data_IF_147349103405
#
_entry.id   IF_147349103405
#
_cell.length_a   1.000
_cell.length_b   1.000
_cell.length_c   1.000
_cell.angle_alpha   90.00
_cell.angle_beta   90.00
_cell.angle_gamma   90.00
#
_symmetry.space_group_name_H-M   'P 1'
#
loop_
_entity.id
_entity.type
_entity.pdbx_description
1 polymer ?
#
# COMPACT_ATOMS: atom_id res chain seq x y z
N UNK A 1 -53.92 75.37 -20.08
CA UNK A 1 -54.33 74.46 -21.16
C UNK A 1 -53.09 74.10 -22.44
N UNK A 2 -52.62 73.40 -22.49
CA UNK A 2 -51.35 73.37 -23.73
C UNK A 2 -50.91 71.63 -23.84
N UNK A 3 -51.54 71.30 -25.02
CA UNK A 3 -51.22 69.89 -25.65
C UNK A 3 -49.51 69.58 -25.90
N UNK A 4 -48.82 68.66 -25.83
CA UNK A 4 -47.66 68.31 -26.44
C UNK A 4 -46.92 67.25 -26.21
N UNK A 5 -47.16 65.92 -27.12
CA UNK A 5 -47.18 64.64 -27.47
C UNK A 5 -45.54 64.78 -27.61
N UNK A 6 -45.14 63.45 -27.21
CA UNK A 6 -43.75 62.39 -27.84
C UNK A 6 -42.54 61.90 -27.20
N UNK A 7 -42.97 60.29 -27.28
CA UNK A 7 -41.59 59.56 -27.98
C UNK A 7 -40.95 59.17 -26.81
N UNK A 8 -41.50 57.45 -26.59
CA UNK A 8 -41.01 56.60 -26.07
C UNK A 8 -39.61 55.95 -26.68
N UNK A 9 -38.12 55.77 -26.23
CA UNK A 9 -37.15 54.72 -26.19
C UNK A 9 -36.68 54.50 -25.13
N UNK A 10 -36.84 52.73 -24.30
CA UNK A 10 -36.22 52.07 -23.28
C UNK A 10 -34.81 51.69 -24.23
N UNK A 11 -34.08 51.82 -22.82
CA UNK A 11 -32.27 50.50 -23.11
C UNK A 11 -31.93 50.68 -22.16
N UNK A 12 -31.45 49.70 -21.52
CA UNK A 12 -30.61 49.35 -20.80
C UNK A 12 -29.38 49.16 -20.88
N UNK A 13 -28.45 49.59 -19.55
CA UNK A 13 -26.91 49.11 -19.72
C UNK A 13 -25.98 49.42 -18.42
N UNK A 14 -26.23 48.78 -17.26
CA UNK A 14 -25.54 47.53 -16.58
C UNK A 14 -23.91 48.42 -16.49
N UNK A 15 -23.62 47.75 -15.35
CA UNK A 15 -22.23 47.90 -14.67
C UNK A 15 -21.39 49.04 -14.24
N UNK A 16 -21.50 49.55 -13.04
CA UNK A 16 -20.63 49.45 -11.99
C UNK A 16 -20.37 48.65 -11.16
N UNK A 17 -19.21 47.89 -12.33
CA UNK A 17 -18.52 47.01 -11.30
C UNK A 17 -17.18 47.13 -11.09
N UNK A 18 -17.35 47.13 -9.79
CA UNK A 18 -15.95 47.44 -9.50
C UNK A 18 -14.56 47.01 -10.44
N UNK A 19 -13.91 47.90 -11.56
CA UNK A 19 -12.57 47.48 -11.24
C UNK A 19 -11.48 47.49 -10.13
N UNK A 20 -11.21 46.23 -9.22
CA UNK A 20 -9.92 46.23 -8.52
C UNK A 20 -9.26 45.70 -9.57
N UNK A 21 -8.33 46.81 -9.85
CA UNK A 21 -6.78 46.59 -10.34
C UNK A 21 -6.31 45.68 -9.31
N UNK A 22 -5.46 44.48 -9.77
CA UNK A 22 -4.51 43.94 -8.94
C UNK A 22 -3.12 44.29 -8.54
N UNK A 23 -3.19 45.49 -7.70
CA UNK A 23 -2.37 46.31 -8.20
C UNK A 23 -1.62 46.40 -6.37
N UNK A 24 -2.10 46.56 -5.53
CA UNK A 24 -2.19 46.94 -3.99
C UNK A 24 -2.22 45.31 -3.59
N UNK A 25 -0.55 45.32 -2.97
CA UNK A 25 -0.05 44.27 -2.73
C UNK A 25 -0.06 43.36 -0.91
N UNK A 26 -1.82 43.54 -1.15
CA UNK A 26 -1.92 42.64 0.63
C UNK A 26 -2.52 41.49 0.44
N UNK A 27 -2.83 40.76 -0.94
CA UNK A 27 -3.68 39.39 -1.26
C UNK A 27 -3.14 38.61 0.19
N UNK A 28 -3.79 37.92 1.08
CA UNK A 28 -3.18 36.78 1.78
C UNK A 28 -2.92 35.75 0.89
N UNK A 29 -1.61 35.15 0.85
CA UNK A 29 -1.17 34.43 -0.38
C UNK A 29 -2.42 33.10 0.10
N UNK A 30 -3.06 32.93 -0.92
CA UNK A 30 -3.99 31.45 -1.91
C UNK A 30 -3.29 30.24 -0.80
N UNK A 31 -3.96 30.02 0.40
CA UNK A 31 -4.04 28.47 1.15
C UNK A 31 -4.70 27.53 0.50
N UNK A 32 -3.22 26.36 -0.07
CA UNK A 32 -4.88 24.98 -0.15
C UNK A 32 -4.46 23.75 1.16
N UNK A 33 -5.43 22.98 0.90
CA UNK A 33 -5.32 21.98 1.79
C UNK A 33 -5.39 20.99 0.91
N UNK A 34 -4.34 19.73 1.55
CA UNK A 34 -4.61 18.46 1.00
C UNK A 34 -4.90 17.18 2.04
N UNK A 35 -5.64 16.85 1.50
CA UNK A 35 -6.26 15.79 2.34
C UNK A 35 -5.76 14.10 1.52
N UNK A 36 -5.52 13.58 2.06
CA UNK A 36 -4.99 12.21 1.53
C UNK A 36 -4.82 11.31 2.66
N UNK A 37 -4.93 10.03 2.45
CA UNK A 37 -4.40 8.73 2.96
C UNK A 37 -3.12 8.62 3.35
N UNK A 38 -2.67 8.65 4.20
CA UNK A 38 -1.38 8.30 5.29
C UNK A 38 -0.55 7.18 4.43
N UNK A 39 -1.04 6.63 3.49
CA UNK A 39 -0.73 4.96 3.52
C UNK A 39 -1.24 5.00 2.60
N UNK A 40 -0.34 4.30 0.93
CA UNK A 40 -1.44 3.83 -0.13
C UNK A 40 -0.74 2.40 -0.51
N UNK A 41 -1.33 1.76 -1.48
CA UNK A 41 -0.92 0.81 -2.41
C UNK A 41 -0.63 0.29 -3.49
N UNK A 42 0.05 -0.43 -4.04
CA UNK A 42 0.62 -0.48 -5.47
C UNK A 42 0.03 -2.08 -5.88
N UNK A 43 -1.08 -2.68 -6.42
CA UNK A 43 -1.19 -3.78 -7.29
C UNK A 43 0.02 -4.15 -7.91
N UNK A 44 -0.15 -5.48 -8.30
CA UNK A 44 0.93 -5.89 -9.16
C UNK A 44 0.96 -5.37 -10.74
N UNK A 45 0.45 -4.35 -11.39
CA UNK A 45 0.60 -3.71 -12.24
C UNK A 45 0.88 -2.22 -12.28
N UNK A 46 1.85 -2.12 -10.91
CA UNK A 46 2.42 -1.02 -10.58
C UNK A 46 1.52 0.41 -10.16
N UNK A 47 0.13 0.22 -10.20
CA UNK A 47 -0.78 1.36 -10.31
C UNK A 47 -1.40 1.65 -8.91
N UNK A 48 -1.08 2.46 -8.02
CA UNK A 48 -1.43 2.91 -6.91
C UNK A 48 -2.91 3.29 -6.80
N UNK A 49 -3.53 2.72 -5.92
CA UNK A 49 -4.84 3.16 -5.58
C UNK A 49 -5.28 3.96 -4.26
N UNK A 50 -5.65 5.14 -4.33
CA UNK A 50 -5.59 6.06 -3.61
C UNK A 50 -6.26 7.65 -4.15
N UNK A 51 -7.27 8.17 -3.37
CA UNK A 51 -7.18 9.34 -3.84
C UNK A 51 -6.85 10.42 -2.83
N UNK A 52 -6.54 11.55 -3.45
CA UNK A 52 -6.06 12.68 -2.99
C UNK A 52 -7.60 13.86 -2.89
N UNK A 53 -7.90 14.39 -1.97
CA UNK A 53 -8.74 15.96 -1.70
C UNK A 53 -7.78 16.74 -1.81
N UNK A 54 -8.98 17.88 -2.53
CA UNK A 54 -8.15 18.99 -2.15
C UNK A 54 -8.95 20.22 -2.05
N UNK A 55 -8.98 21.22 -1.59
CA UNK A 55 -9.41 22.01 -1.09
C UNK A 55 -8.61 23.54 -0.64
N UNK A 56 -8.85 25.02 -1.81
CA UNK A 56 -8.90 25.96 -1.29
C UNK A 56 -9.45 26.50 -0.44
N UNK A 57 -8.59 26.82 0.91
CA UNK A 57 -9.16 27.47 2.24
C UNK A 57 -9.69 29.07 2.43
N UNK A 58 -9.48 29.44 1.03
CA UNK A 58 -9.63 31.35 1.49
C UNK A 58 -11.01 31.60 1.03
N UNK A 59 -11.51 33.13 1.34
CA UNK A 59 -12.92 33.82 1.58
C UNK A 59 -12.99 33.99 0.08
N UNK A 60 -12.08 34.17 -0.82
CA UNK A 60 -12.47 34.68 -1.98
C UNK A 60 -12.20 33.49 -3.28
N UNK A 61 -12.42 32.34 -2.92
CA UNK A 61 -13.00 31.13 -3.90
C UNK A 61 -14.11 31.47 -4.56
N UNK A 62 -15.14 32.06 -3.44
CA UNK A 62 -16.67 32.66 -4.36
C UNK A 62 -16.48 33.48 -5.24
N UNK A 63 -15.63 34.12 -5.50
CA UNK A 63 -14.89 34.66 -6.54
C UNK A 63 -14.04 34.04 -7.33
N UNK A 64 -13.93 32.59 -7.52
CA UNK A 64 -13.30 32.25 -8.26
C UNK A 64 -13.27 32.36 -10.09
N UNK A 65 -11.36 32.63 -10.19
CA UNK A 65 -11.87 32.92 -11.60
C UNK A 65 -11.43 31.90 -12.65
N UNK A 66 -11.86 31.23 -13.81
CA UNK A 66 -11.11 30.60 -14.49
C UNK A 66 -10.04 30.55 -15.32
N UNK A 67 -9.33 31.65 -14.85
CA UNK A 67 -7.77 31.92 -15.43
C UNK A 67 -6.99 31.31 -13.84
N UNK A 68 -7.63 30.64 -13.11
CA UNK A 68 -6.86 30.18 -11.42
C UNK A 68 -7.33 28.52 -11.54
N UNK A 69 -6.15 28.11 -11.07
CA UNK A 69 -6.00 26.82 -11.15
C UNK A 69 -5.27 26.10 -9.73
N UNK A 70 -5.61 25.05 -9.26
CA UNK A 70 -4.86 24.30 -8.46
C UNK A 70 -4.18 22.95 -9.16
N UNK A 71 -2.99 23.50 -9.04
CA UNK A 71 -1.49 23.03 -9.53
C UNK A 71 -1.10 21.38 -8.66
N UNK A 72 -1.20 20.03 -8.19
CA UNK A 72 -0.17 19.38 -7.60
C UNK A 72 0.73 18.72 -8.24
N UNK A 73 1.93 18.58 -7.65
CA UNK A 73 2.54 17.53 -8.13
C UNK A 73 3.27 16.87 -6.80
N UNK A 74 3.61 15.14 -7.71
CA UNK A 74 4.28 14.46 -7.08
C UNK A 74 5.89 14.25 -7.11
N UNK A 75 6.46 14.78 -5.96
CA UNK A 75 7.72 13.95 -5.98
C UNK A 75 8.28 13.08 -5.19
N UNK A 76 8.85 12.51 -5.75
CA UNK A 76 9.86 10.93 -5.24
C UNK A 76 10.72 11.78 -4.11
N UNK A 77 10.41 11.06 -3.40
CA UNK A 77 12.04 11.16 -1.83
C UNK A 77 12.90 9.98 -1.67
N UNK A 78 13.52 10.56 -1.89
CA UNK A 78 14.70 9.45 -1.79
C UNK A 78 15.43 8.67 -0.82
N UNK A 79 15.10 7.69 -0.17
CA UNK A 79 15.14 7.20 1.42
C UNK A 79 16.64 7.08 1.88
N UNK A 80 17.60 7.00 0.86
CA UNK A 80 18.75 7.01 1.17
C UNK A 80 19.65 8.44 1.08
N UNK A 81 19.11 9.36 0.63
CA UNK A 81 19.54 11.00 0.50
C UNK A 81 19.17 11.99 1.38
N UNK A 82 17.30 11.53 0.76
CA UNK A 82 16.21 12.69 1.47
C UNK A 82 16.13 13.45 -0.13
N UNK A 83 16.68 13.48 -0.91
CA UNK A 83 16.60 14.50 -2.02
C UNK A 83 15.42 14.10 -2.69
N UNK A 84 14.35 15.37 -2.99
CA UNK A 84 13.14 14.84 -3.88
C UNK A 84 13.84 15.53 -5.63
N UNK A 85 12.57 14.05 -5.89
CA UNK A 85 12.72 13.83 -7.53
C UNK A 85 11.35 13.91 -7.94
N UNK A 86 11.13 14.72 -8.93
CA UNK A 86 10.09 14.94 -9.92
C UNK A 86 9.57 13.44 -10.16
N UNK A 87 8.59 13.14 -9.76
CA UNK A 87 8.00 11.71 -9.84
C UNK A 87 6.55 12.15 -11.23
N UNK A 88 6.01 12.64 -10.52
CA UNK A 88 4.48 13.53 -11.57
C UNK A 88 3.93 14.68 -11.53
N UNK A 89 2.85 15.15 -12.39
CA UNK A 89 2.82 16.20 -12.36
C UNK A 89 3.37 17.46 -13.34
N UNK A 90 3.04 18.91 -13.24
CA UNK A 90 2.04 19.47 -12.60
C UNK A 90 0.64 18.73 -13.31
N UNK A 91 -0.49 18.91 -12.04
CA UNK A 91 -1.69 18.21 -12.78
C UNK A 91 -2.44 19.32 -12.45
N UNK A 92 -2.77 20.35 -13.10
CA UNK A 92 -3.54 21.50 -13.00
C UNK A 92 -5.33 21.25 -13.10
N UNK A 93 -6.07 21.84 -12.08
CA UNK A 93 -7.75 21.90 -12.31
C UNK A 93 -8.05 23.05 -12.50
N UNK A 94 -8.89 22.94 -12.69
CA UNK A 94 -10.04 24.34 -12.61
C UNK A 94 -10.94 24.69 -11.39
N UNK A 95 -11.19 23.51 -10.78
CA UNK A 95 -11.96 24.06 -9.86
C UNK A 95 -11.06 24.10 -8.66
N UNK A 96 -12.00 24.98 -7.70
CA UNK A 96 -11.39 25.33 -6.26
C UNK A 96 -10.87 24.20 -5.12
N UNK A 97 -11.85 23.15 -5.54
CA UNK A 97 -11.74 21.42 -5.04
C UNK A 97 -12.53 20.28 -5.55
N UNK A 98 -11.88 19.44 -5.54
CA UNK A 98 -11.34 18.00 -6.11
C UNK A 98 -10.87 17.02 -5.52
N UNK A 99 -11.06 15.91 -6.46
CA UNK A 99 -10.61 14.57 -5.97
C UNK A 99 -9.59 14.36 -7.14
N UNK A 100 -8.21 13.95 -6.87
CA UNK A 100 -6.99 13.51 -7.84
C UNK A 100 -6.88 11.50 -7.25
N UNK A 101 -6.94 11.15 -8.30
CA UNK A 101 -6.47 9.90 -8.75
C UNK A 101 -4.76 9.88 -8.71
N UNK A 102 -4.43 8.96 -7.82
CA UNK A 102 -3.12 8.53 -7.21
C UNK A 102 -2.72 7.58 -7.83
N UNK A 103 -3.12 7.30 -9.25
CA UNK A 103 -2.53 6.37 -9.99
C UNK A 103 -0.95 5.85 -10.51
N UNK A 104 -0.76 7.50 -10.69
CA UNK A 104 0.59 7.60 -11.33
C UNK A 104 1.54 7.25 -10.59
N UNK A 105 1.69 7.62 -8.95
CA UNK A 105 2.63 6.99 -8.26
C UNK A 105 3.13 5.45 -8.31
N UNK A 106 4.25 5.60 -8.37
CA UNK A 106 4.79 4.19 -7.99
C UNK A 106 5.54 4.00 -6.31
N UNK A 107 6.31 3.24 -6.26
CA UNK A 107 5.89 2.44 -4.93
C UNK A 107 7.21 3.20 -4.21
N UNK A 108 6.97 4.20 -2.78
CA UNK A 108 8.00 4.53 -1.92
C UNK A 108 7.20 5.86 -1.59
N UNK A 109 8.43 6.80 -0.93
CA UNK A 109 7.56 7.53 -0.43
C UNK A 109 8.00 8.92 -1.00
N UNK A 110 6.62 10.15 -1.46
CA UNK A 110 6.33 11.21 -1.90
C UNK A 110 5.94 11.73 -1.53
N UNK A 111 6.23 12.93 -1.60
CA UNK A 111 5.82 14.48 -1.04
C UNK A 111 4.50 15.02 -1.90
N UNK A 112 3.60 14.71 -2.01
CA UNK A 112 3.10 15.66 -2.66
C UNK A 112 2.51 17.26 -2.09
N UNK A 113 2.75 18.13 -3.37
CA UNK A 113 2.71 19.78 -3.25
C UNK A 113 1.78 20.25 -4.25
N UNK A 114 1.08 21.13 -3.49
CA UNK A 114 0.10 21.97 -4.03
C UNK A 114 -0.32 23.13 -4.32
N UNK A 115 -0.90 24.04 -4.88
CA UNK A 115 -0.36 25.54 -5.26
C UNK A 115 -1.49 25.75 -6.12
N UNK A 116 -1.80 27.05 -5.77
CA UNK A 116 -3.15 27.81 -6.39
C UNK A 116 -1.99 28.78 -7.73
N UNK A 117 -2.29 28.23 -9.24
CA UNK A 117 -1.56 28.48 -10.25
C UNK A 117 -2.46 29.75 -10.63
N UNK A 118 -2.11 30.90 -11.76
CA UNK A 118 -2.84 31.68 -12.45
C UNK A 118 -1.89 31.26 -14.02
N UNK A 119 -2.91 31.21 -14.96
CA UNK A 119 -2.87 31.04 -16.40
C UNK A 119 -1.82 32.60 -16.91
N UNK A 120 -0.54 32.67 -17.27
CA UNK A 120 0.24 33.77 -17.22
C UNK A 120 0.10 34.31 -18.95
N UNK A 121 -0.16 33.28 -19.82
CA UNK A 121 0.34 33.89 -21.24
C UNK A 121 -0.68 33.04 -22.02
N UNK A 122 -0.61 33.97 -23.29
CA UNK A 122 -1.42 33.27 -24.44
C UNK A 122 -1.17 32.37 -25.61
N UNK A 123 0.41 31.71 -24.47
CA UNK A 123 1.09 30.86 -25.27
C UNK A 123 0.90 29.72 -24.41
N UNK A 124 0.54 29.62 -23.45
CA UNK A 124 0.36 28.17 -21.95
C UNK A 124 1.43 28.01 -21.48
N UNK A 125 2.41 28.55 -21.37
CA UNK A 125 4.08 27.90 -21.18
C UNK A 125 4.42 28.40 -19.54
N UNK A 126 3.81 29.62 -19.41
CA UNK A 126 4.37 30.36 -18.11
C UNK A 126 3.27 30.38 -16.96
N UNK A 127 2.86 29.36 -15.83
CA UNK A 127 1.98 29.43 -14.38
C UNK A 127 2.65 30.49 -13.61
N UNK A 128 1.69 31.16 -13.12
CA UNK A 128 2.45 32.16 -12.13
C UNK A 128 1.96 32.14 -10.63
N UNK A 129 2.48 30.93 -9.82
CA UNK A 129 1.95 30.59 -8.32
C UNK A 129 1.92 31.64 -7.73
N UNK A 130 0.24 32.07 -7.21
CA UNK A 130 -0.12 33.06 -6.09
C UNK A 130 -0.31 32.47 -5.20
N UNK A 131 0.01 31.11 -4.61
CA UNK A 131 0.38 30.98 -3.18
C UNK A 131 1.52 30.90 -2.52
N UNK A 132 1.67 32.39 -1.70
CA UNK A 132 3.03 31.94 -0.92
C UNK A 132 3.93 30.47 -0.40
N UNK A 133 2.89 29.38 -0.20
CA UNK A 133 3.78 28.42 0.27
C UNK A 133 2.66 27.20 -0.21
N UNK A 134 3.54 26.45 -0.86
CA UNK A 134 3.10 25.42 -0.74
C UNK A 134 2.35 24.07 0.14
N UNK A 135 1.15 24.06 0.18
CA UNK A 135 0.57 22.69 0.96
C UNK A 135 1.47 21.42 0.43
N UNK A 136 1.84 21.02 0.91
CA UNK A 136 2.77 19.53 1.40
C UNK A 136 2.04 18.59 2.28
N UNK A 137 1.99 17.11 1.74
CA UNK A 137 1.73 16.23 2.38
C UNK A 137 2.24 14.81 1.84
N UNK A 138 2.75 14.28 2.74
CA UNK A 138 4.43 13.40 2.76
C UNK A 138 3.08 11.75 2.69
N UNK A 139 3.10 11.05 1.88
CA UNK A 139 2.49 9.59 1.45
C UNK A 139 3.68 8.38 1.50
N UNK A 140 2.87 7.59 2.00
CA UNK A 140 3.58 6.09 1.49
C UNK A 140 3.13 5.08 0.75
N UNK A 141 3.61 4.64 -0.49
CA UNK A 141 2.83 3.88 -1.75
C UNK A 141 3.77 2.48 -1.31
N UNK A 142 2.97 1.85 -0.48
CA UNK A 142 3.59 0.03 -0.60
C UNK A 142 3.25 -0.76 -2.04
N UNK A 143 3.92 -1.83 -2.06
CA UNK A 143 3.69 -2.78 -3.06
C UNK A 143 2.92 -3.56 -2.27
N UNK A 144 1.42 -3.71 -3.00
CA UNK A 144 0.74 -5.00 -2.38
C UNK A 144 1.36 -6.17 -2.40
N UNK A 145 1.97 -6.93 -1.33
CA UNK A 145 2.37 -8.36 -1.26
C UNK A 145 1.41 -9.21 -0.08
N UNK A 146 1.22 -10.39 -0.17
CA UNK A 146 0.88 -11.24 1.00
C UNK A 146 2.01 -10.95 1.59
N UNK A 147 1.24 -10.86 3.16
CA UNK A 147 1.87 -11.67 4.58
C UNK A 147 2.55 -12.87 4.57
N UNK A 148 4.34 -12.76 4.73
CA UNK A 148 5.13 -13.57 4.11
C UNK A 148 5.18 -13.76 5.59
N UNK A 149 5.02 -14.87 6.62
CA UNK A 149 4.70 -15.37 7.96
C UNK A 149 6.41 -15.38 8.38
N UNK A 150 6.93 -15.15 9.63
CA UNK A 150 8.27 -15.44 10.15
C UNK A 150 8.13 -15.60 11.21
N UNK A 151 9.43 -16.37 12.27
CA UNK A 151 9.18 -16.41 13.57
C UNK A 151 9.47 -15.14 14.26
N UNK A 152 10.06 -13.80 13.95
CA UNK A 152 9.93 -12.63 14.21
C UNK A 152 8.72 -11.99 14.22
N UNK A 153 8.22 -11.11 15.22
CA UNK A 153 6.99 -10.26 15.12
C UNK A 153 7.42 -9.12 13.92
N UNK A 154 5.96 -9.37 13.21
CA UNK A 154 6.35 -8.39 11.40
C UNK A 154 4.76 -7.55 12.09
N UNK A 155 5.41 -6.46 11.54
CA UNK A 155 4.17 -5.58 11.12
C UNK A 155 3.08 -6.04 9.89
N UNK A 156 1.67 -5.94 10.19
CA UNK A 156 0.68 -6.25 9.16
C UNK A 156 -0.45 -5.23 8.71
N UNK A 157 0.06 -4.85 7.65
CA UNK A 157 -1.00 -3.57 7.38
C UNK A 157 -1.92 -3.84 6.76
N UNK A 158 -3.25 -2.89 7.02
CA UNK A 158 -4.34 -3.03 6.82
C UNK A 158 -4.94 -3.70 5.60
N UNK A 159 -4.26 -3.63 4.59
CA UNK A 159 -4.47 -4.79 3.18
C UNK A 159 -4.27 -6.06 3.42
N UNK A 160 -3.74 -6.22 4.22
CA UNK A 160 -2.86 -7.49 4.23
C UNK A 160 -3.78 -8.32 4.72
N UNK A 161 -3.92 -9.60 3.86
CA UNK A 161 -4.52 -11.28 4.46
C UNK A 161 -3.38 -11.56 5.38
N UNK A 162 -4.13 -12.24 6.55
CA UNK A 162 -2.97 -13.19 7.19
C UNK A 162 -3.28 -14.51 7.10
N UNK A 163 -2.38 -15.63 7.01
CA UNK A 163 -3.15 -17.03 6.72
C UNK A 163 -3.16 -17.27 8.15
N UNK A 164 -4.45 -18.25 8.03
CA UNK A 164 -4.22 -19.06 9.18
C UNK A 164 -2.91 -19.79 10.10
N UNK A 165 -3.49 -19.93 11.14
CA UNK A 165 -2.16 -20.94 12.17
C UNK A 165 -1.44 -20.03 12.81
N UNK A 166 -1.60 -18.46 12.42
CA UNK A 166 -0.32 -17.21 12.96
C UNK A 166 -0.73 -16.58 14.12
N UNK A 167 0.19 -16.53 14.99
CA UNK A 167 -0.05 -15.35 16.44
C UNK A 167 -0.27 -14.56 15.99
N UNK A 168 -1.71 -13.66 16.47
CA UNK A 168 -1.64 -12.34 16.25
C UNK A 168 -1.36 -11.21 17.61
N UNK A 169 -0.85 -10.51 17.65
CA UNK A 169 -1.34 -9.02 18.20
C UNK A 169 -1.98 -8.16 17.45
N UNK A 170 -2.76 -7.87 18.34
CA UNK A 170 -3.85 -6.68 18.31
C UNK A 170 -3.34 -5.35 19.20
N UNK A 171 -3.56 -3.99 18.95
CA UNK A 171 -3.50 -3.53 19.78
C UNK A 171 -4.74 -2.98 20.57
N UNK A 172 -5.44 -2.82 21.76
CA UNK A 172 -6.45 -2.69 21.71
C UNK A 172 -6.69 -1.39 22.73
N UNK A 173 -5.92 -0.30 22.71
CA UNK A 173 -6.03 0.63 22.69
C UNK A 173 -6.40 1.69 21.22
N UNK A 174 -6.12 0.98 19.89
CA UNK A 174 -6.05 1.27 18.60
C UNK A 174 -4.81 2.16 18.25
N UNK A 175 -3.78 2.42 19.30
CA UNK A 175 -2.30 2.84 19.32
C UNK A 175 -1.71 2.15 19.09
N UNK A 176 -1.28 1.91 17.62
CA UNK A 176 -0.14 0.51 18.03
C UNK A 176 -0.39 -0.32 16.29
N UNK A 177 0.59 -1.00 15.77
CA UNK A 177 1.21 -1.77 14.61
C UNK A 177 0.31 -3.10 14.95
N UNK A 178 -0.75 -3.91 14.26
CA UNK A 178 -1.26 -5.73 14.07
C UNK A 178 0.01 -5.81 13.41
N UNK A 179 0.04 -7.01 14.46
CA UNK A 179 1.24 -7.52 14.04
C UNK A 179 1.17 -8.88 14.53
N UNK A 180 2.00 -10.18 13.46
CA UNK A 180 1.75 -11.79 13.11
C UNK A 180 3.34 -12.19 12.85
N UNK A 181 3.30 -13.62 13.50
CA UNK A 181 4.82 -14.24 13.49
C UNK A 181 4.24 -15.24 13.41
N UNK A 182 4.85 -16.46 13.06
CA UNK A 182 4.82 -17.98 12.99
C UNK A 182 4.90 -18.86 14.94
N UNK A 183 3.75 -19.19 15.24
CA UNK A 183 3.74 -19.68 16.75
C UNK A 183 5.02 -20.30 16.96
N UNK A 184 5.36 -20.14 18.15
CA UNK A 184 6.33 -21.47 18.42
C UNK A 184 5.93 -21.99 19.98
N UNK A 185 5.45 -23.24 19.99
CA UNK A 185 5.67 -24.48 19.03
C UNK A 185 4.91 -23.61 17.90
N UNK A 186 4.28 -24.32 16.54
CA UNK A 186 3.09 -24.80 15.93
C UNK A 186 2.95 -26.63 15.66
N UNK A 187 1.78 -26.59 15.12
CA UNK A 187 1.60 -27.93 14.46
C UNK A 187 1.54 -28.31 13.48
N UNK A 188 2.96 -29.04 12.76
CA UNK A 188 3.07 -29.76 11.71
C UNK A 188 1.66 -30.68 11.51
N UNK A 189 0.71 -31.09 10.13
CA UNK A 189 -0.12 -32.05 10.30
C UNK A 189 0.26 -32.07 8.59
N UNK A 190 1.28 -33.72 8.46
CA UNK A 190 1.01 -34.61 7.03
C UNK A 190 0.19 -35.61 6.87
N UNK A 191 -0.26 -35.84 6.00
CA UNK A 191 -0.64 -37.04 5.52
C UNK A 191 0.18 -38.08 4.98
N UNK A 192 0.80 -39.20 5.48
CA UNK A 192 1.65 -39.79 5.50
C UNK A 192 1.03 -41.24 4.17
N UNK A 193 1.42 -41.38 3.03
CA UNK A 193 1.10 -42.73 2.40
C UNK A 193 2.22 -43.20 1.99
N UNK A 194 2.57 -44.82 2.36
CA UNK A 194 3.31 -45.52 2.14
C UNK A 194 2.70 -46.60 1.79
N UNK A 195 2.69 -47.39 0.71
CA UNK A 195 2.24 -48.62 0.20
C UNK A 195 2.21 -50.26 0.61
N UNK A 196 3.43 -49.71 2.09
CA UNK A 196 3.75 -50.76 2.22
C UNK A 196 2.57 -50.76 3.61
N UNK A 197 2.29 -50.11 3.80
CA UNK A 197 1.49 -50.03 5.45
C UNK A 197 -0.24 -50.66 4.56
N UNK A 198 -1.09 -50.84 5.95
CA UNK A 198 -1.87 -51.74 5.94
C UNK A 198 -3.22 -50.24 5.87
N UNK A 199 -3.77 -49.92 4.83
CA UNK A 199 -4.28 -48.82 4.73
C UNK A 199 -3.76 -47.65 4.00
N UNK A 200 -4.37 -46.93 3.07
CA UNK A 200 -4.05 -45.97 2.27
C UNK A 200 -2.78 -44.88 2.58
N UNK A 201 -2.41 -44.91 4.17
CA UNK A 201 -1.60 -43.82 5.08
C UNK A 201 -2.07 -43.82 6.06
N UNK A 202 -1.61 -42.83 7.16
CA UNK A 202 -1.98 -42.13 8.16
C UNK A 202 -1.44 -40.53 8.42
N UNK A 203 -2.30 -40.08 9.00
CA UNK A 203 -2.13 -38.56 9.49
C UNK A 203 -1.11 -38.50 10.40
N UNK A 204 0.20 -37.79 10.43
CA UNK A 204 1.04 -37.51 11.15
C UNK A 204 0.57 -36.26 11.75
N UNK A 205 1.26 -35.92 12.97
CA UNK A 205 0.60 -34.58 13.63
C UNK A 205 1.57 -34.63 14.71
N UNK A 206 2.47 -33.50 14.99
CA UNK A 206 3.37 -33.26 15.82
C UNK A 206 3.53 -31.79 16.02
N UNK A 207 3.65 -31.28 17.31
CA UNK A 207 4.45 -29.67 18.08
C UNK A 207 5.74 -29.60 17.26
N UNK A 208 6.20 -28.88 16.49
CA UNK A 208 7.74 -28.52 16.10
C UNK A 208 7.90 -26.71 16.73
N UNK A 209 8.79 -26.73 16.18
CA UNK A 209 9.64 -25.15 16.59
C UNK A 209 10.55 -25.13 15.36
N UNK A 210 10.80 -23.87 15.28
CA UNK A 210 11.60 -23.24 14.36
C UNK A 210 13.28 -23.92 14.26
N UNK A 211 13.62 -24.72 15.31
CA UNK A 211 14.68 -25.17 15.78
C UNK A 211 14.79 -27.10 15.80
N UNK A 212 13.16 -27.51 15.65
CA UNK A 212 12.75 -28.70 15.42
C UNK A 212 13.85 -29.36 13.83
N UNK A 213 14.70 -30.37 14.04
CA UNK A 213 15.61 -30.52 12.80
C UNK A 213 14.94 -31.98 11.97
N UNK A 214 14.86 -31.77 10.38
CA UNK A 214 14.39 -33.06 9.81
C UNK A 214 14.96 -34.25 10.01
N UNK A 215 15.64 -34.80 10.89
CA UNK A 215 15.92 -36.01 11.71
C UNK A 215 15.27 -36.19 12.37
N UNK A 216 14.68 -35.53 13.67
CA UNK A 216 13.86 -35.29 14.61
C UNK A 216 12.58 -35.71 13.96
N UNK A 217 11.95 -34.71 12.92
CA UNK A 217 10.87 -35.46 12.42
C UNK A 217 10.95 -36.92 11.48
N UNK A 218 11.78 -37.09 11.07
CA UNK A 218 12.02 -38.42 10.93
C UNK A 218 12.00 -39.38 11.77
N UNK A 219 12.63 -39.58 12.86
CA UNK A 219 12.70 -40.33 14.21
C UNK A 219 11.22 -39.73 14.49
N UNK A 220 10.17 -38.88 14.64
CA UNK A 220 9.12 -38.73 15.40
C UNK A 220 8.18 -39.54 14.20
N UNK A 221 8.75 -39.34 13.24
CA UNK A 221 7.20 -40.33 11.97
C UNK A 221 7.65 -41.96 11.89
N UNK A 222 8.96 -42.13 12.13
CA UNK A 222 9.53 -43.72 11.99
C UNK A 222 8.75 -44.20 13.60
N UNK A 223 8.79 -43.60 14.30
CA UNK A 223 8.65 -44.33 15.93
C UNK A 223 6.58 -44.23 15.99
N UNK A 224 6.41 -43.61 14.98
CA UNK A 224 4.57 -43.66 15.45
C UNK A 224 4.20 -44.78 15.70
N UNK A 225 3.20 -44.57 16.14
CA UNK A 225 2.13 -46.21 17.00
C UNK A 225 1.91 -47.00 16.00
N UNK A 226 1.43 -46.52 14.38
CA UNK A 226 0.16 -47.40 13.94
C UNK A 226 1.53 -48.02 12.91
N UNK A 227 2.56 -47.43 12.38
CA UNK A 227 3.29 -47.90 12.01
C UNK A 227 5.07 -48.55 12.11
N UNK A 228 5.46 -48.01 12.93
CA UNK A 228 7.27 -48.47 13.58
C UNK A 228 7.82 -48.68 12.56
N UNK A 229 8.54 -47.74 11.80
CA UNK A 229 9.38 -48.41 10.69
C UNK A 229 10.94 -48.17 10.90
N UNK A 230 12.09 -48.50 10.46
CA UNK A 230 13.38 -48.33 10.53
C UNK A 230 13.62 -47.04 10.26
N UNK A 231 14.23 -46.32 10.68
CA UNK A 231 14.54 -44.78 10.37
C UNK A 231 15.27 -44.74 8.81
N UNK A 232 16.39 -45.44 8.16
CA UNK A 232 16.89 -45.64 7.19
C UNK A 232 15.72 -45.65 6.21
N UNK A 233 14.27 -45.85 6.05
CA UNK A 233 13.62 -46.16 5.42
C UNK A 233 12.13 -44.76 5.44
N UNK A 234 12.90 -43.97 6.26
CA UNK A 234 11.79 -42.67 5.96
C UNK A 234 12.89 -41.36 5.75
N UNK A 235 12.34 -41.41 4.14
CA UNK A 235 12.82 -39.98 3.84
C UNK A 235 12.59 -38.88 3.61
N UNK A 236 12.47 -37.61 3.10
CA UNK A 236 11.69 -36.49 3.27
C UNK A 236 12.88 -35.93 1.63
N UNK A 237 11.50 -35.38 0.76
CA UNK A 237 12.06 -34.31 0.40
C UNK A 237 10.94 -32.95 0.62
N UNK A 238 11.36 -31.81 0.02
CA UNK A 238 10.89 -30.80 -0.25
C UNK A 238 10.88 -29.77 -1.47
N UNK A 239 9.58 -29.61 -2.20
CA UNK A 239 9.86 -29.55 -3.52
C UNK A 239 10.59 -30.38 -4.53
N UNK A 240 10.75 -31.83 -4.61
CA UNK A 240 11.38 -32.74 -5.26
C UNK A 240 12.94 -32.67 -4.83
N UNK A 241 13.26 -31.68 -3.79
CA UNK A 241 14.94 -32.14 -3.57
C UNK A 241 14.71 -32.71 -2.07
N UNK A 242 15.82 -33.59 -2.15
CA UNK A 242 16.05 -34.39 -0.85
C UNK A 242 16.34 -33.02 0.41
N UNK A 243 15.89 -33.58 1.68
CA UNK A 243 16.55 -32.79 2.83
C UNK A 243 17.08 -33.34 3.59
N UNK A 244 18.61 -32.52 4.24
CA UNK A 244 19.17 -33.34 5.14
C UNK A 244 18.94 -33.23 7.07
N UNK A 245 19.33 -33.91 7.31
CA UNK A 245 19.05 -34.48 8.66
C UNK A 245 19.39 -33.13 9.52
N UNK A 246 20.12 -32.33 9.76
CA UNK A 246 20.52 -31.40 10.31
C UNK A 246 20.00 -30.21 10.00
N UNK A 247 19.50 -30.18 9.06
CA UNK A 247 18.44 -28.85 8.04
C UNK A 247 17.23 -28.68 9.26
N UNK A 248 17.04 -27.51 10.23
CA UNK A 248 16.00 -27.41 10.98
C UNK A 248 14.68 -26.70 9.97
N UNK A 249 13.35 -26.97 10.50
CA UNK A 249 12.41 -26.54 9.79
C UNK A 249 12.05 -24.87 10.07
N UNK A 250 13.17 -24.10 10.45
CA UNK A 250 13.29 -22.64 10.16
C UNK A 250 14.20 -22.58 8.74
N UNK A 251 15.42 -23.22 8.58
CA UNK A 251 16.14 -22.88 7.37
C UNK A 251 15.50 -23.11 6.15
N UNK A 252 14.51 -24.77 6.58
CA UNK A 252 13.56 -24.85 5.56
C UNK A 252 12.64 -24.20 4.41
N UNK A 253 12.57 -23.51 6.00
CA UNK A 253 10.79 -22.16 5.56
C UNK A 253 9.68 -23.23 5.56
N UNK A 254 9.71 -24.29 6.24
CA UNK A 254 9.01 -25.26 6.24
C UNK A 254 7.28 -24.67 6.48
N UNK A 255 6.78 -23.87 7.58
CA UNK A 255 5.45 -23.43 8.00
C UNK A 255 4.83 -23.19 6.62
N UNK A 256 6.10 -22.04 5.79
CA UNK A 256 5.00 -21.58 4.36
C UNK A 256 5.53 -23.04 3.30
N UNK A 257 5.87 -23.55 3.13
CA UNK A 257 6.65 -24.39 2.22
C UNK A 257 5.48 -25.83 2.77
N UNK A 258 5.16 -26.18 4.09
CA UNK A 258 4.80 -27.42 4.09
C UNK A 258 4.19 -28.57 3.26
N UNK A 259 3.50 -27.55 2.00
CA UNK A 259 2.61 -28.63 1.43
C UNK A 259 3.83 -29.04 0.00
N UNK A 260 4.91 -28.67 -0.05
CA UNK A 260 5.92 -29.26 -0.92
C UNK A 260 6.54 -30.30 -0.01
N UNK A 261 6.01 -30.55 1.22
CA UNK A 261 6.72 -31.79 2.08
C UNK A 261 6.55 -32.77 1.82
N UNK A 262 7.39 -34.09 1.28
CA UNK A 262 6.73 -35.25 1.23
C UNK A 262 7.43 -36.47 1.54
N UNK A 263 7.40 -37.41 2.09
CA UNK A 263 8.09 -38.39 2.59
C UNK A 263 7.92 -39.50 1.16
N UNK A 264 9.06 -40.03 1.57
CA UNK A 264 9.75 -40.83 0.43
C UNK A 264 9.91 -42.36 1.15
N UNK A 265 9.09 -43.20 0.91
CA UNK A 265 9.98 -44.76 1.72
C UNK A 265 10.19 -45.90 0.38
N UNK A 266 11.56 -46.13 1.01
CA UNK A 266 12.57 -47.32 0.32
C UNK A 266 13.51 -47.33 0.30
N UNK A 267 14.49 -48.66 -0.07
CA UNK A 267 15.69 -48.76 0.43
C UNK A 267 16.81 -48.39 -0.31
N UNK A 268 17.15 -46.55 -0.04
CA UNK A 268 17.94 -45.96 -0.67
C UNK A 268 17.76 -45.03 -2.09
N UNK A 269 17.79 -43.92 -2.28
CA UNK A 269 18.30 -43.35 -3.81
C UNK A 269 19.32 -43.53 -4.04
N UNK A 270 19.28 -44.74 -4.78
CA UNK A 270 20.49 -45.32 -5.70
C UNK A 270 20.15 -44.08 -6.91
#
# INVERSE_FOLDING_TARGET
>A
MGFGFGVRLLLVLLAQHCMMSPADGNASPAGVTLTAPAQLWVDENKTAHGVLHYQVSEPWVEQWNPSLKVCIWGDFLDPGTGAQRAASGPFCFAEPQGAVNMQALGAGLHVLSAAVVQDRSADGETMLELSAERARHTLRVDVKRDFAPTYAWQPVREWQGVPPGLEVRLPLDGSGERTARIPQPWQLQLFVQDPHLPGDGFFFRQQITGGTTVGDLRQAIASHREVQLPLELVWMTLGGAPVADHETVKELDLFNRQKELKLVFGSALG
#
